data_IF_545459174787
#
_entry.id   IF_545459174787
#
_cell.length_a   1.000
_cell.length_b   1.000
_cell.length_c   1.000
_cell.angle_alpha   90.00
_cell.angle_beta   90.00
_cell.angle_gamma   90.00
#
_symmetry.space_group_name_H-M   'P 1'
#
loop_
_entity.id
_entity.type
_entity.pdbx_description
1 polymer ?
#
# COMPACT_ATOMS: atom_id res chain seq x y z
N UNK A 1 4.23 -40.37 47.65
CA UNK A 1 4.62 -38.97 47.82
C UNK A 1 5.79 -38.78 46.65
N UNK A 2 5.47 -37.05 45.76
CA UNK A 2 5.87 -37.66 44.41
C UNK A 2 7.54 -37.01 44.71
N UNK A 3 8.14 -37.76 43.84
CA UNK A 3 9.46 -37.43 43.02
C UNK A 3 9.25 -37.50 41.80
N UNK A 4 8.98 -36.16 41.30
CA UNK A 4 9.33 -35.86 40.20
C UNK A 4 10.28 -35.37 39.60
N UNK A 5 11.25 -35.93 38.85
CA UNK A 5 12.24 -36.15 38.16
C UNK A 5 12.13 -35.37 37.09
N UNK A 6 12.28 -34.08 36.96
CA UNK A 6 12.71 -33.11 36.01
C UNK A 6 13.82 -33.72 34.68
N UNK A 7 13.58 -33.96 33.53
CA UNK A 7 14.50 -33.95 32.62
C UNK A 7 15.12 -32.47 31.71
N UNK A 8 15.88 -31.83 31.58
CA UNK A 8 15.94 -31.23 30.40
C UNK A 8 15.54 -32.06 29.18
N UNK A 9 14.67 -31.03 28.56
CA UNK A 9 14.41 -31.30 26.83
C UNK A 9 15.39 -30.54 26.59
N UNK A 10 16.27 -30.76 26.20
CA UNK A 10 16.92 -30.46 24.84
C UNK A 10 16.67 -30.36 23.73
N UNK A 11 16.16 -29.48 22.93
CA UNK A 11 15.84 -28.96 21.86
C UNK A 11 16.81 -28.67 20.38
N UNK A 12 17.57 -29.90 20.05
CA UNK A 12 18.42 -29.91 19.17
C UNK A 12 17.69 -28.82 17.83
N UNK A 13 18.30 -27.39 17.28
CA UNK A 13 17.63 -27.08 16.44
C UNK A 13 18.19 -27.12 14.96
N UNK A 14 17.87 -28.34 14.65
CA UNK A 14 18.44 -28.66 13.23
C UNK A 14 18.51 -26.97 12.41
N UNK A 15 19.42 -26.05 12.23
CA UNK A 15 19.49 -24.96 11.53
C UNK A 15 20.32 -25.55 9.79
N UNK A 16 19.33 -26.33 9.37
CA UNK A 16 19.50 -26.30 7.75
C UNK A 16 19.78 -25.26 6.70
N UNK A 17 20.76 -24.45 6.81
CA UNK A 17 21.41 -23.64 6.40
C UNK A 17 21.84 -24.03 4.80
N UNK A 18 20.88 -24.36 4.27
CA UNK A 18 20.69 -25.00 2.45
C UNK A 18 21.03 -23.45 2.30
N UNK A 19 22.40 -23.09 2.05
CA UNK A 19 22.71 -21.62 0.57
C UNK A 19 21.84 -21.48 -0.39
N UNK A 20 20.75 -20.78 -0.52
CA UNK A 20 19.71 -20.79 -1.49
C UNK A 20 20.74 -20.04 -2.76
N UNK A 21 21.43 -19.86 -3.64
CA UNK A 21 21.77 -19.77 -5.10
C UNK A 21 20.35 -19.75 -5.10
N UNK A 22 19.99 -17.82 -5.94
CA UNK A 22 18.89 -17.65 -6.51
C UNK A 22 18.33 -18.40 -7.67
N UNK A 23 17.31 -19.17 -7.06
CA UNK A 23 16.84 -19.94 -8.52
C UNK A 23 16.14 -19.26 -9.30
N UNK A 24 16.41 -18.54 -10.50
CA UNK A 24 15.50 -17.97 -11.17
C UNK A 24 14.54 -19.01 -12.11
N UNK A 25 13.83 -19.17 -12.02
CA UNK A 25 12.84 -20.36 -13.07
C UNK A 25 13.46 -19.71 -14.30
N UNK A 26 12.82 -20.58 -15.07
CA UNK A 26 13.26 -19.98 -16.36
C UNK A 26 12.13 -19.27 -16.97
N UNK A 27 12.15 -18.29 -17.76
CA UNK A 27 10.88 -17.27 -18.36
C UNK A 27 10.46 -18.12 -19.39
N UNK A 28 10.91 -19.56 -19.74
CA UNK A 28 9.99 -20.37 -20.81
C UNK A 28 9.00 -21.60 -20.09
N UNK A 29 8.63 -20.98 -19.23
CA UNK A 29 7.04 -22.18 -18.02
C UNK A 29 6.26 -21.31 -19.37
N UNK A 30 4.99 -22.60 -20.28
CA UNK A 30 4.15 -22.47 -20.50
C UNK A 30 2.52 -23.12 -19.57
N UNK A 31 1.78 -22.67 -20.39
CA UNK A 31 0.52 -22.67 -20.03
C UNK A 31 -0.05 -24.40 -19.79
N UNK A 32 0.96 -24.77 -20.73
CA UNK A 32 0.75 -26.61 -20.54
C UNK A 32 0.45 -27.40 -19.36
N UNK A 33 -0.39 -28.28 -19.13
CA UNK A 33 -0.17 -29.06 -18.12
C UNK A 33 0.38 -29.71 -17.96
N UNK A 34 1.29 -29.59 -16.75
CA UNK A 34 2.06 -30.94 -16.40
C UNK A 34 1.55 -31.91 -15.65
N UNK A 35 0.54 -32.07 -15.34
CA UNK A 35 -0.62 -33.13 -14.77
C UNK A 35 -1.14 -33.44 -16.00
N UNK A 36 -1.92 -33.01 -16.63
CA UNK A 36 -2.56 -33.64 -17.14
C UNK A 36 -1.64 -34.68 -18.68
N UNK A 37 -0.51 -34.11 -18.80
CA UNK A 37 0.49 -34.17 -20.16
C UNK A 37 1.28 -35.83 -19.25
N UNK A 38 1.35 -36.23 -18.06
CA UNK A 38 2.30 -36.74 -17.32
C UNK A 38 1.71 -37.81 -16.13
N UNK A 39 0.30 -37.63 -15.98
CA UNK A 39 -0.40 -38.34 -14.81
C UNK A 39 -2.27 -38.57 -15.33
N UNK A 40 -2.43 -37.72 -16.49
CA UNK A 40 -4.08 -37.13 -16.32
C UNK A 40 -4.98 -36.89 -15.61
N UNK A 41 -5.75 -36.44 -15.33
CA UNK A 41 -6.71 -35.23 -14.90
C UNK A 41 -6.81 -36.09 -13.43
N UNK A 42 -6.27 -35.84 -12.84
CA UNK A 42 -6.39 -36.13 -11.13
C UNK A 42 -7.12 -35.06 -10.90
N UNK A 43 -8.11 -35.57 -9.35
CA UNK A 43 -8.56 -34.05 -8.16
C UNK A 43 -7.55 -33.38 -7.74
N UNK A 44 -7.13 -32.66 -7.42
CA UNK A 44 -6.37 -31.61 -6.99
C UNK A 44 -6.53 -31.37 -5.79
N UNK A 45 -8.61 -31.53 -5.31
CA UNK A 45 -9.39 -30.86 -3.94
C UNK A 45 -8.69 -31.38 -2.57
N UNK A 46 -8.23 -32.47 -2.66
CA UNK A 46 -7.59 -33.13 -1.11
C UNK A 46 -6.48 -32.48 -0.92
N UNK A 47 -5.43 -32.36 -1.72
CA UNK A 47 -4.12 -31.93 -1.84
C UNK A 47 -4.66 -30.27 -1.28
N UNK A 48 -5.57 -29.42 -2.58
CA UNK A 48 -5.60 -28.07 -1.79
C UNK A 48 -6.11 -28.17 -0.23
N UNK A 49 -6.98 -28.58 -0.16
CA UNK A 49 -8.07 -28.92 1.47
C UNK A 49 -6.92 -29.02 2.45
N UNK A 50 -5.78 -29.82 2.33
CA UNK A 50 -4.61 -30.35 3.15
C UNK A 50 -3.20 -28.87 3.25
N UNK A 51 -3.08 -28.09 2.10
CA UNK A 51 -2.64 -26.61 2.30
C UNK A 51 -3.05 -25.96 3.06
N UNK A 52 -4.87 -25.97 2.74
CA UNK A 52 -5.33 -24.91 3.59
C UNK A 52 -5.44 -25.19 5.00
N UNK A 53 -5.93 -26.54 5.74
CA UNK A 53 -5.78 -26.85 6.69
C UNK A 53 -4.06 -26.66 7.48
N UNK A 54 -3.58 -27.18 7.02
CA UNK A 54 -2.02 -26.97 7.14
C UNK A 54 -1.77 -25.39 7.51
N UNK A 55 -1.79 -24.60 6.75
CA UNK A 55 -1.51 -23.07 6.78
C UNK A 55 -2.32 -22.54 8.08
N UNK A 56 -3.72 -22.98 7.88
CA UNK A 56 -4.60 -22.22 8.91
C UNK A 56 -4.27 -23.21 10.44
N UNK A 57 -2.96 -23.99 10.64
CA UNK A 57 -2.97 -24.64 11.86
C UNK A 57 -1.49 -23.96 12.50
N UNK A 58 -1.31 -22.94 11.45
CA UNK A 58 0.37 -22.18 11.32
C UNK A 58 -0.84 -21.06 12.66
N UNK A 59 0.10 -20.52 13.84
CA UNK A 59 -0.19 -19.70 14.93
C UNK A 59 0.15 -18.46 14.34
N UNK A 60 1.46 -18.40 13.52
CA UNK A 60 2.53 -17.54 13.14
C UNK A 60 3.77 -18.26 12.17
N UNK A 61 3.81 -17.48 11.28
CA UNK A 61 4.57 -17.63 10.49
C UNK A 61 5.53 -16.35 9.94
N UNK A 62 6.65 -16.63 9.02
CA UNK A 62 7.03 -15.94 7.91
C UNK A 62 7.79 -16.27 6.93
N UNK A 63 7.72 -15.62 5.97
CA UNK A 63 8.83 -15.86 4.40
C UNK A 63 9.01 -14.32 3.81
N UNK A 64 10.39 -14.97 3.19
CA UNK A 64 10.63 -14.24 2.18
C UNK A 64 10.07 -14.15 0.69
N UNK A 65 9.63 -13.81 0.28
CA UNK A 65 8.87 -13.79 -1.24
C UNK A 65 9.95 -12.71 -2.51
N UNK A 66 9.62 -13.64 -3.68
CA UNK A 66 10.46 -12.95 -4.64
C UNK A 66 9.70 -12.83 -5.85
N UNK A 67 8.88 -12.02 -6.27
CA UNK A 67 7.78 -11.90 -6.85
C UNK A 67 8.30 -11.05 -8.44
N UNK A 68 8.14 -11.57 -9.23
CA UNK A 68 9.05 -11.45 -10.82
C UNK A 68 7.44 -11.01 -11.63
N UNK A 69 7.28 -9.80 -11.59
CA UNK A 69 6.16 -9.67 -12.52
C UNK A 69 6.49 -9.13 -14.22
N UNK A 70 5.93 -9.91 -15.48
CA UNK A 70 6.39 -10.02 -16.77
C UNK A 70 5.23 -8.47 -17.37
N UNK A 71 5.62 -7.66 -17.60
CA UNK A 71 5.11 -7.13 -18.69
C UNK A 71 6.11 -6.43 -20.10
N UNK A 72 4.91 -7.04 -20.90
CA UNK A 72 5.47 -6.77 -22.74
C UNK A 72 7.28 -7.47 -22.59
N UNK A 73 6.75 -9.17 -21.94
CA UNK A 73 8.05 -9.73 -21.98
C UNK A 73 9.20 -9.20 -21.34
N UNK A 74 9.12 -8.18 -20.74
CA UNK A 74 10.25 -7.98 -19.83
C UNK A 74 9.85 -7.66 -18.25
N UNK A 75 10.56 -8.86 -17.51
CA UNK A 75 10.54 -9.40 -16.08
C UNK A 75 10.86 -8.01 -15.24
N UNK A 76 9.81 -7.58 -13.89
CA UNK A 76 10.25 -6.81 -13.19
C UNK A 76 9.76 -7.41 -11.90
N UNK A 77 10.99 -7.79 -10.92
CA UNK A 77 11.43 -8.33 -10.04
C UNK A 77 10.81 -7.32 -8.53
N UNK A 78 10.02 -8.01 -7.44
CA UNK A 78 10.25 -7.40 -6.11
C UNK A 78 10.32 -8.48 -5.04
N UNK A 79 11.15 -8.16 -4.08
CA UNK A 79 11.19 -8.71 -2.91
C UNK A 79 10.37 -7.96 -1.94
N UNK A 80 10.03 -8.85 -0.86
CA UNK A 80 9.65 -8.19 0.41
C UNK A 80 9.47 -9.98 1.27
N UNK A 81 9.33 -9.47 2.25
CA UNK A 81 8.89 -10.08 3.55
C UNK A 81 7.81 -10.22 4.53
N UNK A 82 7.08 -11.38 4.39
CA UNK A 82 5.72 -11.16 5.20
C UNK A 82 5.94 -12.22 6.74
N UNK A 83 4.63 -11.47 7.30
CA UNK A 83 4.90 -11.94 8.27
C UNK A 83 3.28 -11.94 9.05
N UNK A 84 2.57 -13.20 9.76
CA UNK A 84 1.30 -13.60 9.92
C UNK A 84 1.55 -13.90 11.11
N UNK A 85 0.55 -13.41 12.15
CA UNK A 85 -0.02 -14.18 13.32
C UNK A 85 -1.83 -13.96 13.56
N UNK A 86 -1.84 -15.21 14.22
CA UNK A 86 -3.76 -15.53 14.80
C UNK A 86 -4.00 -14.44 15.88
N UNK A 87 -4.94 -13.56 15.29
CA UNK A 87 -6.36 -14.34 14.64
C UNK A 87 -6.06 -13.71 12.88
N UNK A 88 -5.11 -12.19 13.06
CA UNK A 88 -5.44 -12.04 11.60
C UNK A 88 -4.48 -10.49 11.92
N UNK A 89 -3.55 -10.54 12.46
CA UNK A 89 -2.17 -9.70 12.58
C UNK A 89 -1.63 -10.29 11.11
N UNK A 90 -0.86 -9.23 10.57
CA UNK A 90 -0.21 -9.06 9.39
C UNK A 90 0.97 -7.84 9.44
N UNK A 91 1.95 -8.37 8.94
CA UNK A 91 2.92 -7.48 8.36
C UNK A 91 3.63 -7.40 7.15
N UNK A 92 3.79 -6.64 6.14
CA UNK A 92 4.37 -6.84 5.09
C UNK A 92 5.43 -5.63 5.02
N UNK A 93 7.25 -6.16 4.50
CA UNK A 93 8.33 -5.34 4.19
C UNK A 93 8.22 -5.48 2.65
N UNK A 94 8.51 -4.52 2.22
CA UNK A 94 9.03 -4.26 0.57
C UNK A 94 10.65 -4.41 0.80
N UNK A 95 11.62 -5.22 0.84
CA UNK A 95 13.02 -5.54 0.73
C UNK A 95 13.92 -5.24 -0.41
N UNK A 96 12.94 -4.91 -1.40
CA UNK A 96 13.47 -4.46 -2.63
C UNK A 96 12.31 -4.08 -3.62
N UNK A 97 11.91 -3.36 -4.09
CA UNK A 97 10.54 -2.87 -4.84
C UNK A 97 10.89 -1.54 -5.59
N UNK A 98 11.70 -0.92 -5.92
CA UNK A 98 12.21 0.25 -6.47
C UNK A 98 11.88 1.50 -5.65
N UNK A 99 11.21 2.04 -5.82
CA UNK A 99 10.76 2.98 -5.07
C UNK A 99 9.62 2.64 -3.40
N UNK A 100 9.12 1.84 -3.97
CA UNK A 100 8.91 1.51 -2.53
C UNK A 100 9.60 0.49 -1.55
N UNK A 101 10.97 0.23 -1.93
CA UNK A 101 11.84 -0.28 -0.81
C UNK A 101 11.78 0.43 0.32
N UNK A 102 11.54 -0.23 1.43
CA UNK A 102 11.29 -0.30 2.88
C UNK A 102 10.39 0.30 3.42
N UNK A 103 8.97 0.25 2.17
CA UNK A 103 7.95 0.15 2.55
C UNK A 103 7.42 -1.02 3.99
N UNK A 104 6.34 -0.50 4.89
CA UNK A 104 5.91 -1.26 5.37
C UNK A 104 4.51 -1.52 5.60
N UNK A 105 3.41 -2.49 5.48
CA UNK A 105 1.97 -2.28 5.72
C UNK A 105 2.02 -3.30 7.03
N UNK A 106 0.92 -2.92 7.62
CA UNK A 106 0.80 -3.73 8.85
C UNK A 106 -1.06 -3.98 8.54
N UNK A 107 -1.76 -4.73 8.90
CA UNK A 107 -3.07 -5.00 9.95
C UNK A 107 -2.59 -5.36 11.19
N UNK A 108 -3.61 -4.20 12.22
CA UNK A 108 -3.23 -3.98 13.86
C UNK A 108 -4.30 -4.57 14.30
N UNK A 109 -4.60 -4.85 15.50
CA UNK A 109 -5.44 -5.91 16.05
C UNK A 109 -6.54 -5.42 16.19
N UNK A 110 -7.04 -3.20 16.05
CA UNK A 110 -8.17 -3.46 15.95
C UNK A 110 -8.80 -3.23 14.38
N UNK A 111 -7.99 -4.54 13.34
CA UNK A 111 -8.67 -4.42 12.23
C UNK A 111 -8.14 -3.10 11.16
N UNK A 112 -7.54 -2.22 11.65
CA UNK A 112 -7.22 -1.15 10.78
C UNK A 112 -5.50 -1.62 9.92
N UNK A 113 -5.57 -0.82 8.79
CA UNK A 113 -4.76 -1.08 7.64
C UNK A 113 -3.63 0.22 7.89
N UNK A 114 -1.98 -0.11 8.66
CA UNK A 114 -1.53 1.05 8.36
C UNK A 114 -0.30 1.14 6.99
N UNK A 115 0.10 1.93 6.48
CA UNK A 115 1.08 1.83 5.87
C UNK A 115 2.24 2.92 6.32
N UNK A 116 3.43 2.23 6.47
CA UNK A 116 4.64 2.97 6.42
C UNK A 116 4.97 3.28 4.93
N UNK A 117 5.57 4.58 4.18
CA UNK A 117 6.23 4.65 2.92
C UNK A 117 7.62 4.10 3.26
N UNK A 118 8.31 3.45 1.89
CA UNK A 118 9.89 3.45 2.02
C UNK A 118 10.59 4.65 1.51
N UNK A 119 11.77 4.32 1.42
CA UNK A 119 12.60 5.12 0.88
C UNK A 119 13.14 6.68 1.50
N UNK A 120 13.15 7.39 0.36
CA UNK A 120 13.13 9.29 0.83
C UNK A 120 11.71 9.58 1.64
N UNK A 121 10.92 8.25 1.68
CA UNK A 121 9.42 8.62 2.46
C UNK A 121 9.46 8.22 3.74
N UNK A 122 10.33 7.12 4.09
CA UNK A 122 10.43 6.43 5.25
C UNK A 122 9.98 6.97 7.14
N UNK A 123 9.45 8.06 6.75
CA UNK A 123 8.95 8.66 7.90
C UNK A 123 7.47 8.96 8.15
N UNK A 124 6.86 8.71 6.80
CA UNK A 124 5.20 8.98 6.50
C UNK A 124 4.36 7.53 7.12
N UNK A 125 3.45 7.81 7.79
CA UNK A 125 2.26 6.59 8.14
C UNK A 125 1.14 7.18 7.90
N UNK A 126 0.66 6.58 7.00
CA UNK A 126 -1.22 5.99 6.48
C UNK A 126 -1.96 5.68 7.24
N UNK A 127 -3.41 5.69 7.52
CA UNK A 127 -4.20 4.57 7.53
C UNK A 127 -4.67 4.29 6.07
N UNK A 128 -5.04 3.21 5.21
CA UNK A 128 -5.84 2.78 4.40
C UNK A 128 -6.52 2.03 4.42
N UNK A 129 -7.54 2.09 3.61
CA UNK A 129 -8.69 1.31 3.27
C UNK A 129 -8.05 -0.28 2.81
N UNK A 130 -8.82 -1.51 2.98
CA UNK A 130 -8.49 -2.82 2.71
C UNK A 130 -8.34 -2.41 1.05
N UNK A 131 -9.37 -1.78 0.46
CA UNK A 131 -9.37 -1.90 -0.98
C UNK A 131 -8.24 -0.83 -1.99
N UNK A 132 -7.55 -0.42 -0.62
CA UNK A 132 -6.41 0.71 -1.73
C UNK A 132 -5.76 0.26 -2.38
N UNK A 133 -5.53 0.77 -3.64
CA UNK A 133 -4.59 0.18 -4.82
C UNK A 133 -3.08 0.72 -4.36
N UNK A 134 -3.02 1.66 -3.13
CA UNK A 134 -1.54 1.57 -2.85
C UNK A 134 -1.25 0.25 -2.50
N UNK A 135 -2.11 -0.70 -1.73
CA UNK A 135 -1.99 -2.42 -1.33
C UNK A 135 -2.01 -3.14 -1.90
N UNK A 136 -1.79 -3.14 -3.77
CA UNK A 136 -1.62 -4.08 -4.39
C UNK A 136 -0.37 -4.25 -4.95
N UNK A 137 0.48 -5.50 -5.44
CA UNK A 137 1.07 -6.06 -5.80
C UNK A 137 1.27 -5.94 -7.32
N UNK A 138 2.68 -5.64 -7.81
CA UNK A 138 2.72 -5.53 -9.45
C UNK A 138 1.71 -6.73 -10.63
N UNK A 139 1.49 -7.53 -9.93
CA UNK A 139 0.50 -8.71 -10.54
C UNK A 139 -0.84 -8.58 -9.45
N UNK A 140 -1.13 -7.05 -9.00
CA UNK A 140 -2.81 -6.76 -8.79
C UNK A 140 -3.01 -7.93 -7.61
N UNK A 141 -2.64 -8.63 -7.02
CA UNK A 141 -3.01 -8.72 -5.87
C UNK A 141 -2.85 -8.13 -4.30
N UNK A 142 -3.67 -8.54 -3.42
CA UNK A 142 -4.24 -7.70 -2.15
C UNK A 142 -2.62 -7.98 -0.80
N UNK A 143 -1.69 -7.11 -0.90
CA UNK A 143 -0.98 -7.67 0.38
C UNK A 143 -1.09 -8.12 1.54
N UNK A 144 -2.94 -7.16 1.65
CA UNK A 144 -2.95 -8.14 3.03
C UNK A 144 -3.92 -8.74 3.24
N UNK A 145 -4.23 -9.68 1.97
CA UNK A 145 -5.16 -10.82 1.62
C UNK A 145 -3.77 -12.16 1.38
N UNK A 146 -2.36 -11.81 1.46
CA UNK A 146 -1.63 -12.46 0.89
C UNK A 146 -0.95 -13.55 1.95
N UNK A 147 -1.62 -13.49 3.07
CA UNK A 147 -1.76 -14.63 3.94
C UNK A 147 -1.83 -15.78 3.15
N UNK A 148 -1.08 -16.97 3.77
CA UNK A 148 -1.02 -18.35 2.68
C UNK A 148 -2.48 -19.06 2.84
N UNK A 149 -3.00 -18.91 3.79
CA UNK A 149 -4.34 -19.63 3.66
C UNK A 149 -5.37 -18.91 3.24
N UNK A 150 -5.50 -17.56 3.15
CA UNK A 150 -6.37 -16.59 2.46
C UNK A 150 -6.03 -16.55 0.34
N UNK A 151 -5.03 -17.11 0.44
CA UNK A 151 -4.25 -17.46 -1.02
C UNK A 151 -4.53 -18.71 -1.41
N UNK A 152 -4.54 -19.35 -0.45
CA UNK A 152 -5.27 -20.77 -1.11
C UNK A 152 -6.36 -21.06 -0.90
N UNK A 153 -7.26 -20.41 -0.43
CA UNK A 153 -8.71 -20.37 -0.10
C UNK A 153 -8.92 -19.48 -1.49
N UNK A 154 -8.37 -18.57 -2.20
CA UNK A 154 -8.78 -17.87 -3.47
C UNK A 154 -8.57 -18.77 -4.30
N UNK A 155 -7.83 -20.16 -4.57
CA UNK A 155 -7.66 -21.19 -5.43
C UNK A 155 -8.80 -22.06 -5.35
N UNK A 156 -9.51 -22.23 -3.85
CA UNK A 156 -10.38 -23.28 -3.86
C UNK A 156 -11.85 -22.98 -4.58
N UNK A 157 -11.86 -21.27 -4.77
CA UNK A 157 -13.02 -20.71 -5.18
C UNK A 157 -12.91 -20.92 -7.01
N UNK A 158 -12.88 -22.53 -7.49
CA UNK A 158 -12.62 -22.66 -8.76
C UNK A 158 -13.78 -22.55 -9.43
N UNK A 159 -13.63 -21.42 -10.31
CA UNK A 159 -14.68 -20.49 -11.33
C UNK A 159 -15.19 -21.64 -12.15
N UNK A 160 -16.66 -21.52 -12.75
CA UNK A 160 -17.56 -22.79 -13.42
C UNK A 160 -16.34 -22.76 -14.41
N UNK A 161 -16.51 -24.40 -15.30
CA UNK A 161 -15.98 -24.77 -16.15
C UNK A 161 -14.16 -25.05 -15.63
N UNK A 162 -13.66 -23.95 -14.67
CA UNK A 162 -12.16 -24.59 -14.18
C UNK A 162 -12.12 -26.44 -13.34
N UNK A 163 -10.77 -26.84 -13.37
CA UNK A 163 -10.38 -27.94 -13.23
C UNK A 163 -9.31 -27.70 -12.00
N UNK A 164 -8.99 -27.90 -11.18
CA UNK A 164 -8.48 -28.38 -9.88
C UNK A 164 -7.66 -29.59 -10.07
N UNK A 165 -6.09 -29.61 -10.74
CA UNK A 165 -5.62 -30.83 -10.81
C UNK A 165 -4.24 -30.94 -9.82
N UNK A 166 -3.81 -32.27 -9.51
CA UNK A 166 -2.70 -32.65 -8.54
C UNK A 166 -2.11 -34.08 -9.01
N UNK A 167 -0.78 -33.63 -8.82
CA UNK A 167 0.20 -34.64 -8.94
C UNK A 167 -0.39 -35.92 -7.88
N UNK A 168 -0.13 -37.05 -7.93
CA UNK A 168 -0.27 -37.94 -6.76
C UNK A 168 0.76 -38.14 -5.98
N UNK A 169 1.96 -38.15 -6.40
CA UNK A 169 3.14 -38.23 -5.88
C UNK A 169 3.94 -37.29 -6.19
N UNK A 170 5.07 -36.66 -5.74
CA UNK A 170 6.44 -35.74 -5.47
C UNK A 170 7.09 -35.89 -7.37
N UNK A 171 7.18 -35.00 -8.25
CA UNK A 171 7.92 -35.67 -9.27
C UNK A 171 8.59 -34.24 -9.32
N UNK A 172 9.70 -34.56 -10.86
CA UNK A 172 10.80 -33.53 -10.78
C UNK A 172 9.94 -32.68 -11.21
N UNK A 173 10.73 -30.88 -10.90
CA UNK A 173 10.10 -29.80 -11.65
C UNK A 173 11.28 -28.76 -11.34
N UNK A 174 11.28 -28.75 -12.89
CA UNK A 174 13.14 -27.66 -13.20
C UNK A 174 13.25 -26.69 -12.06
N UNK A 175 14.56 -26.93 -11.48
CA UNK A 175 15.19 -26.17 -10.66
C UNK A 175 14.96 -26.44 -9.26
N UNK A 176 13.96 -27.17 -8.80
CA UNK A 176 13.11 -27.66 -7.65
C UNK A 176 13.39 -29.23 -7.00
N UNK A 177 13.18 -29.44 -5.69
CA UNK A 177 13.39 -30.61 -5.40
C UNK A 177 12.00 -31.21 -5.81
N UNK A 178 12.28 -32.76 -5.73
CA UNK A 178 10.55 -33.20 -6.15
C UNK A 178 9.63 -32.80 -5.41
N UNK A 179 8.64 -32.08 -6.13
CA UNK A 179 7.35 -31.22 -5.45
C UNK A 179 6.32 -31.92 -5.71
N UNK A 180 5.26 -32.00 -5.43
CA UNK A 180 3.82 -32.15 -5.55
C UNK A 180 3.39 -30.45 -6.63
N UNK A 181 2.16 -30.92 -7.69
CA UNK A 181 2.54 -30.04 -8.43
C UNK A 181 0.89 -29.62 -8.35
N UNK A 182 0.11 -28.35 -8.35
CA UNK A 182 -1.52 -28.20 -8.04
C UNK A 182 -1.54 -27.21 -9.54
N UNK A 183 -2.67 -27.75 -10.55
CA UNK A 183 -2.89 -26.48 -11.15
C UNK A 183 -4.43 -26.51 -11.03
N UNK A 184 -4.23 -25.10 -11.49
CA UNK A 184 -6.08 -24.75 -11.92
C UNK A 184 -5.88 -24.67 -13.13
N UNK A 185 -6.98 -25.34 -13.93
CA UNK A 185 -7.03 -25.38 -15.79
C UNK A 185 -8.81 -24.90 -15.92
N UNK A 186 -7.89 -23.80 -17.39
CA UNK A 186 -9.34 -23.73 -17.45
C UNK A 186 -10.07 -24.56 -18.57
N UNK A 187 -11.18 -24.75 -19.12
CA UNK A 187 -12.07 -25.55 -20.41
C UNK A 187 -11.28 -25.95 -21.26
N UNK A 188 -10.50 -24.78 -21.61
CA UNK A 188 -9.45 -24.98 -22.88
C UNK A 188 -8.64 -26.07 -22.38
N UNK A 189 -8.35 -25.85 -21.80
CA UNK A 189 -6.97 -27.19 -21.09
C UNK A 189 -5.76 -26.00 -20.68
N UNK A 190 -5.90 -24.90 -20.57
CA UNK A 190 -4.73 -23.93 -20.43
C UNK A 190 -5.10 -23.62 -18.72
N UNK A 191 -3.66 -23.93 -18.03
CA UNK A 191 -3.00 -23.60 -17.12
C UNK A 191 -3.25 -21.96 -16.40
N UNK A 192 -4.10 -22.04 -15.52
CA UNK A 192 -4.35 -20.52 -15.31
C UNK A 192 -3.32 -20.24 -14.11
N UNK A 193 -3.03 -21.31 -13.47
CA UNK A 193 -2.50 -21.15 -12.07
C UNK A 193 -1.64 -22.82 -11.81
N UNK A 194 -0.33 -22.56 -11.26
CA UNK A 194 0.29 -23.34 -10.84
C UNK A 194 0.88 -23.40 -10.18
N UNK A 195 0.85 -24.46 -9.00
CA UNK A 195 1.58 -24.07 -7.27
C UNK A 195 2.57 -25.17 -7.36
N UNK A 196 3.79 -25.34 -7.18
CA UNK A 196 4.73 -26.19 -6.52
C UNK A 196 5.08 -26.07 -5.39
N UNK A 197 4.35 -27.51 -4.59
CA UNK A 197 4.60 -27.84 -3.67
C UNK A 197 5.63 -28.60 -2.57
N UNK A 198 6.71 -27.95 -1.70
CA UNK A 198 7.13 -28.97 -1.24
C UNK A 198 6.81 -30.21 -0.53
N UNK A 199 7.56 -30.99 -0.46
CA UNK A 199 7.37 -32.58 -0.72
C UNK A 199 7.41 -33.05 0.91
N UNK A 200 8.04 -32.14 1.63
CA UNK A 200 8.14 -32.24 3.50
C UNK A 200 7.32 -31.30 3.84
N UNK A 201 7.58 -30.24 3.69
CA UNK A 201 6.81 -28.99 4.42
C UNK A 201 5.06 -29.08 4.16
N UNK A 202 4.77 -29.74 3.12
CA UNK A 202 3.77 -29.45 2.49
C UNK A 202 3.42 -27.97 2.31
N UNK A 203 3.88 -27.23 1.67
CA UNK A 203 3.66 -25.89 1.52
C UNK A 203 4.37 -25.23 0.28
N UNK A 204 3.62 -24.21 -0.29
CA UNK A 204 4.02 -23.69 -1.65
C UNK A 204 5.40 -23.20 -1.50
N UNK A 205 6.12 -23.34 -2.39
CA UNK A 205 7.30 -22.33 -2.58
C UNK A 205 7.72 -22.04 -3.64
N UNK A 206 6.57 -22.25 -4.87
CA UNK A 206 6.86 -21.40 -6.24
C UNK A 206 4.74 -21.50 -6.55
N UNK A 207 4.79 -20.35 -6.90
CA UNK A 207 3.43 -19.96 -7.89
C UNK A 207 3.50 -19.01 -9.09
N UNK A 208 3.15 -19.93 -10.08
CA UNK A 208 3.19 -19.26 -11.41
C UNK A 208 1.57 -19.04 -11.89
N UNK A 209 1.71 -17.60 -12.38
CA UNK A 209 0.27 -17.18 -12.36
C UNK A 209 0.59 -16.87 -14.28
N UNK A 210 -0.85 -17.39 -15.11
CA UNK A 210 -0.54 -17.58 -16.45
C UNK A 210 -2.00 -16.78 -16.90
N UNK A 211 -1.80 -15.76 -17.39
CA UNK A 211 -2.60 -15.18 -18.51
C UNK A 211 -3.05 -15.35 -19.70
N UNK A 212 -3.94 -16.15 -20.31
CA UNK A 212 -3.94 -17.08 -21.51
C UNK A 212 -2.86 -17.77 -21.80
N UNK A 213 -1.92 -17.65 -22.79
CA UNK A 213 -0.66 -19.07 -22.75
C UNK A 213 0.39 -18.30 -22.33
N UNK A 214 1.06 -16.62 -22.07
CA UNK A 214 2.06 -16.66 -21.30
C UNK A 214 2.10 -16.20 -19.75
N UNK A 215 3.37 -16.80 -19.45
CA UNK A 215 3.45 -16.26 -17.99
C UNK A 215 3.33 -14.86 -17.80
N UNK A 216 2.19 -14.50 -16.65
CA UNK A 216 1.87 -13.23 -16.00
C UNK A 216 2.74 -12.75 -15.12
N UNK A 217 2.88 -13.97 -13.97
CA UNK A 217 3.68 -13.53 -12.61
C UNK A 217 4.13 -14.63 -11.82
N UNK A 218 5.46 -14.91 -11.61
CA UNK A 218 6.05 -15.95 -11.01
C UNK A 218 5.95 -15.55 -9.63
N UNK A 219 5.97 -15.73 -8.22
CA UNK A 219 6.30 -16.13 -6.73
C UNK A 219 6.94 -17.48 -6.48
N UNK A 220 8.10 -16.84 -5.83
CA UNK A 220 8.64 -17.68 -5.00
C UNK A 220 8.45 -17.65 -3.66
N UNK A 221 8.70 -18.69 -2.73
CA UNK A 221 8.25 -18.76 -1.36
C UNK A 221 9.78 -18.59 -0.89
N UNK A 222 10.55 -18.33 0.03
CA UNK A 222 11.63 -18.22 0.65
C UNK A 222 11.65 -18.87 1.89
N UNK A 223 12.26 -19.20 2.39
CA UNK A 223 12.80 -19.32 4.12
C UNK A 223 11.42 -18.86 4.64
N UNK A 224 10.10 -20.14 4.34
CA UNK A 224 9.16 -20.25 5.21
C UNK A 224 9.80 -20.84 6.54
N UNK A 225 9.39 -20.22 8.31
CA UNK A 225 9.58 -20.46 9.26
C UNK A 225 7.77 -20.43 9.85
N UNK A 226 7.56 -21.35 10.06
CA UNK A 226 6.15 -21.94 10.70
C UNK A 226 6.65 -21.95 12.21
N UNK A 227 4.96 -20.91 13.27
CA UNK A 227 5.21 -20.93 14.56
C UNK A 227 6.34 -20.30 14.61
N UNK A 228 7.01 -19.24 14.12
CA UNK A 228 8.25 -18.42 14.71
C UNK A 228 7.23 -17.70 15.75
N UNK A 229 7.62 -17.11 16.72
CA UNK A 229 7.55 -16.40 18.32
C UNK A 229 7.39 -14.88 17.72
N UNK A 230 6.50 -14.63 16.88
CA UNK A 230 6.50 -13.07 16.26
C UNK A 230 5.58 -12.41 17.89
N UNK A 231 6.20 -11.71 17.74
CA UNK A 231 5.53 -10.38 19.07
C UNK A 231 4.84 -9.41 18.50
N UNK A 232 3.54 -9.45 18.96
CA UNK A 232 2.78 -8.24 18.93
C UNK A 232 3.38 -6.91 18.29
N UNK A 233 4.31 -6.36 19.17
CA UNK A 233 4.77 -5.55 18.68
C UNK A 233 4.96 -5.15 17.25
N UNK A 234 5.54 -6.04 16.77
CA UNK A 234 5.58 -5.84 15.47
C UNK A 234 4.43 -5.38 14.25
N UNK A 235 3.44 -5.36 14.44
CA UNK A 235 2.23 -5.41 13.99
C UNK A 235 1.63 -4.08 14.37
N UNK A 236 2.52 -3.16 15.17
CA UNK A 236 2.14 -1.91 15.26
C UNK A 236 2.46 -0.63 14.61
N UNK A 237 2.17 0.34 13.92
CA UNK A 237 2.56 1.44 13.16
C UNK A 237 2.25 2.57 14.08
N UNK A 238 3.35 3.24 14.74
CA UNK A 238 2.84 4.54 15.12
C UNK A 238 2.73 4.53 17.16
N UNK A 239 3.32 3.66 17.59
CA UNK A 239 3.75 4.09 19.09
C UNK A 239 5.08 4.38 19.29
N UNK A 240 6.01 5.34 19.44
CA UNK A 240 7.51 5.88 19.68
C UNK A 240 7.56 7.17 18.76
N UNK A 241 7.73 8.06 18.34
CA UNK A 241 8.01 9.72 18.45
C UNK A 241 9.67 9.29 17.77
N UNK A 242 9.67 10.51 16.91
CA UNK A 242 10.89 11.62 16.51
C UNK A 242 11.87 10.70 16.57
N UNK A 243 12.57 10.94 14.84
CA UNK A 243 14.11 11.67 14.72
C UNK A 243 14.31 12.10 12.89
N UNK A 244 14.74 12.83 12.76
CA UNK A 244 15.56 13.76 11.69
C UNK A 244 15.82 12.81 10.36
N UNK A 245 14.83 13.59 9.39
CA UNK A 245 15.82 13.56 7.97
C UNK A 245 15.88 15.10 7.49
N UNK A 246 16.72 15.74 7.92
CA UNK A 246 16.98 17.28 7.68
C UNK A 246 17.00 18.13 6.33
N UNK A 247 16.28 17.45 5.03
CA UNK A 247 15.83 17.91 3.97
C UNK A 247 14.49 18.20 3.77
N UNK A 248 13.34 17.23 4.49
CA UNK A 248 11.88 17.70 4.24
C UNK A 248 11.20 18.04 5.60
N UNK A 249 11.42 19.11 5.81
CA UNK A 249 10.83 19.50 7.48
C UNK A 249 9.36 19.69 6.73
N UNK A 250 8.60 19.90 5.98
CA UNK A 250 7.71 20.07 5.66
C UNK A 250 6.39 18.61 5.55
N UNK A 251 6.76 17.87 5.11
CA UNK A 251 5.80 16.83 4.79
C UNK A 251 5.55 15.93 6.01
N UNK A 252 6.56 15.72 6.97
CA UNK A 252 6.24 14.95 8.25
C UNK A 252 5.35 16.09 9.23
N UNK A 253 5.10 17.61 8.78
CA UNK A 253 4.37 18.38 9.65
C UNK A 253 3.12 18.06 9.43
N UNK A 254 2.93 17.83 8.06
CA UNK A 254 1.07 18.05 7.88
C UNK A 254 0.93 16.87 8.33
N UNK A 255 1.23 15.42 8.22
CA UNK A 255 0.15 14.40 8.42
C UNK A 255 0.35 14.58 10.38
N UNK A 256 1.25 14.70 11.07
CA UNK A 256 1.32 15.22 12.43
C UNK A 256 0.28 15.96 12.72
N UNK A 257 0.01 17.46 12.25
CA UNK A 257 -0.26 18.68 12.17
C UNK A 257 -2.42 17.89 12.09
N UNK A 258 -2.26 17.27 11.23
CA UNK A 258 -3.76 16.84 10.68
C UNK A 258 -4.14 15.69 11.60
N UNK A 259 -3.62 15.05 12.06
CA UNK A 259 -4.19 13.86 13.19
C UNK A 259 -4.08 14.84 14.37
N UNK A 260 -3.58 15.50 15.11
CA UNK A 260 -2.92 16.44 16.28
C UNK A 260 -4.41 17.25 15.85
N UNK A 261 -4.87 18.07 14.64
CA UNK A 261 -5.91 18.36 15.20
C UNK A 261 -7.19 17.84 15.34
N UNK A 262 -7.60 16.80 14.52
CA UNK A 262 -8.01 15.74 14.17
C UNK A 262 -8.70 15.24 15.56
N UNK A 263 -7.35 14.21 16.42
CA UNK A 263 -8.04 14.14 17.80
C UNK A 263 -8.31 15.31 18.95
N UNK A 264 -7.59 16.33 18.52
CA UNK A 264 -8.47 17.77 19.52
C UNK A 264 -9.95 17.70 18.85
N UNK A 265 -10.47 18.15 18.08
CA UNK A 265 -11.25 18.34 17.20
C UNK A 265 -11.93 16.93 17.67
N UNK A 266 -11.80 16.16 18.09
CA UNK A 266 -12.85 14.45 18.14
C UNK A 266 -13.11 14.58 19.61
N UNK A 267 -12.15 14.95 20.32
CA UNK A 267 -12.27 15.16 21.97
C UNK A 267 -12.86 16.11 22.21
N UNK A 268 -13.32 17.09 21.56
CA UNK A 268 -14.36 18.67 21.85
C UNK A 268 -15.81 18.38 21.68
N UNK A 269 -16.35 18.91 22.57
CA UNK A 269 -17.58 18.68 22.78
C UNK A 269 -18.24 19.48 21.82
N UNK A 270 -18.91 19.23 20.60
CA UNK A 270 -19.83 19.46 19.53
C UNK A 270 -20.97 20.15 20.08
N UNK A 271 -21.08 20.82 21.76
CA UNK A 271 -22.27 21.78 22.25
C UNK A 271 -21.05 22.93 22.27
N UNK A 272 -20.11 23.06 22.25
CA UNK A 272 -18.81 23.88 22.70
C UNK A 272 -18.24 24.59 21.67
N UNK A 273 -18.23 25.93 21.53
CA UNK A 273 -17.71 26.88 20.41
C UNK A 273 -15.95 26.85 20.29
N UNK A 274 -15.93 26.71 19.18
CA UNK A 274 -13.99 26.65 18.83
C UNK A 274 -13.64 27.34 19.77
N UNK A 275 -12.44 27.03 20.80
CA UNK A 275 -11.22 28.10 21.07
C UNK A 275 -10.41 28.32 20.70
N UNK A 276 -9.65 29.70 21.53
CA UNK A 276 -8.74 29.90 20.99
C UNK A 276 -7.28 28.61 20.25
N UNK A 277 -7.01 27.86 21.04
CA UNK A 277 -6.08 26.81 20.83
C UNK A 277 -6.49 26.66 19.93
N UNK A 278 -7.91 25.81 19.65
CA UNK A 278 -8.34 24.76 18.61
C UNK A 278 -8.00 25.83 17.25
N UNK A 279 -8.97 27.06 17.35
CA UNK A 279 -8.67 28.32 16.37
C UNK A 279 -7.39 28.27 15.47
N UNK A 280 -6.42 28.87 16.26
CA UNK A 280 -5.14 28.03 15.93
C UNK A 280 -4.12 27.26 15.15
N UNK A 281 -4.85 26.14 15.85
CA UNK A 281 -4.73 24.70 14.83
C UNK A 281 -5.33 24.42 13.82
N UNK A 282 -6.39 25.33 13.73
CA UNK A 282 -7.52 24.97 12.38
C UNK A 282 -6.34 25.56 11.28
N UNK A 283 -6.20 26.84 11.92
CA UNK A 283 -5.80 28.58 10.75
C UNK A 283 -4.09 27.82 10.29
N UNK A 284 -3.82 27.28 11.35
CA UNK A 284 -2.40 26.48 10.52
C UNK A 284 -2.50 25.17 9.55
N UNK A 285 -3.48 24.74 9.78
CA UNK A 285 -3.61 23.50 9.17
C UNK A 285 -4.29 24.11 8.09
N UNK A 286 -5.44 24.69 7.74
CA UNK A 286 -5.83 25.70 6.18
C UNK A 286 -4.50 26.30 5.56
N UNK A 287 -3.58 26.84 6.40
CA UNK A 287 -2.34 27.38 5.65
C UNK A 287 -1.56 26.48 5.15
N UNK A 288 -0.99 25.26 5.79
CA UNK A 288 -0.47 24.38 5.41
C UNK A 288 -1.36 23.71 4.01
N UNK A 289 -2.56 23.39 4.23
CA UNK A 289 -3.26 23.09 2.79
C UNK A 289 -2.69 23.92 1.67
N UNK A 290 -2.98 25.20 1.56
CA UNK A 290 -2.55 26.48 0.76
C UNK A 290 -1.31 26.13 0.35
N UNK A 291 -0.18 25.95 1.37
CA UNK A 291 1.54 25.99 1.33
C UNK A 291 1.67 24.63 0.42
N UNK A 292 0.39 23.63 0.50
CA UNK A 292 0.87 22.59 -0.17
C UNK A 292 0.33 22.58 -1.63
N UNK A 293 -0.68 23.64 -1.77
CA UNK A 293 -1.26 23.87 -2.98
C UNK A 293 -0.25 24.31 -4.19
N UNK A 294 0.14 25.34 -3.54
CA UNK A 294 1.72 26.84 -3.91
C UNK A 294 2.44 25.81 -4.12
N UNK A 295 3.36 24.76 -3.45
CA UNK A 295 4.35 24.03 -4.11
C UNK A 295 4.10 23.21 -5.14
N UNK A 296 2.50 22.44 -4.76
CA UNK A 296 2.18 21.89 -6.34
C UNK A 296 2.57 22.60 -7.52
N UNK A 297 1.66 23.48 -7.37
CA UNK A 297 1.86 24.60 -8.52
C UNK A 297 3.22 24.86 -9.00
N UNK A 298 4.27 25.20 -8.42
CA UNK A 298 5.63 24.92 -8.42
C UNK A 298 6.03 23.83 -8.86
N UNK A 299 6.19 23.17 -8.66
CA UNK A 299 6.75 21.64 -8.74
C UNK A 299 5.90 21.07 -10.23
N UNK A 300 5.05 21.63 -10.71
CA UNK A 300 4.76 21.76 -12.04
C UNK A 300 5.16 22.34 -12.92
N UNK A 301 5.16 24.13 -12.76
CA UNK A 301 5.70 24.96 -13.78
C UNK A 301 7.14 25.01 -13.54
N UNK A 302 7.96 24.23 -12.64
CA UNK A 302 9.38 24.18 -13.09
C UNK A 302 9.77 22.90 -14.12
N UNK A 303 8.91 22.11 -14.00
CA UNK A 303 8.88 20.52 -15.14
C UNK A 303 8.64 20.85 -16.40
N UNK A 304 7.76 22.03 -17.13
CA UNK A 304 7.63 22.57 -18.13
C UNK A 304 8.93 23.58 -18.22
N UNK A 305 9.25 23.79 -17.74
CA UNK A 305 10.22 25.02 -18.22
C UNK A 305 11.41 24.55 -18.62
N UNK A 306 11.82 23.30 -17.75
CA UNK A 306 13.18 22.80 -18.35
C UNK A 306 12.93 21.54 -19.85
N UNK A 307 11.95 21.24 -20.01
CA UNK A 307 11.35 20.30 -20.98
C UNK A 307 11.64 21.26 -22.22
N UNK A 308 11.38 22.59 -22.40
CA UNK A 308 11.37 23.81 -23.27
C UNK A 308 12.75 23.65 -23.76
N UNK A 309 13.61 23.87 -22.53
CA UNK A 309 14.82 24.70 -22.95
C UNK A 309 16.03 23.30 -23.58
N UNK A 310 15.05 22.24 -23.25
CA UNK A 310 15.98 20.89 -24.39
C UNK A 310 15.70 21.06 -25.71
N UNK A 311 14.23 20.98 -25.92
CA UNK A 311 13.81 20.85 -27.12
C UNK A 311 14.51 21.80 -28.25
N UNK A 312 14.79 22.91 -27.66
CA UNK A 312 15.25 24.45 -28.70
C UNK A 312 16.66 24.48 -28.46
N UNK A 313 17.61 23.15 -28.31
CA UNK A 313 18.99 23.64 -28.39
C UNK A 313 19.18 23.09 -29.88
N UNK A 314 19.82 23.66 -30.72
CA UNK A 314 20.33 23.67 -32.48
C UNK A 314 20.99 22.56 -32.74
N UNK A 315 20.57 21.77 -33.56
CA UNK A 315 20.93 20.78 -34.20
C UNK A 315 22.16 21.16 -35.09
N UNK A 316 23.61 20.73 -34.37
CA UNK A 316 24.96 21.00 -35.22
C UNK A 316 25.37 19.70 -34.68
N UNK A 317 25.37 18.68 -35.96
CA UNK A 317 25.70 17.50 -36.23
C UNK A 317 26.97 17.11 -35.82
N UNK A 318 27.02 15.67 -35.14
CA UNK A 318 28.52 15.09 -35.81
C UNK A 318 28.29 13.89 -34.40
N UNK A 319 28.26 12.45 -35.05
CA UNK A 319 29.01 11.08 -34.70
C UNK A 319 29.02 10.58 -33.39
N UNK A 320 28.20 9.70 -32.44
CA UNK A 320 28.56 8.63 -32.06
C UNK A 320 27.31 8.07 -31.98
N UNK A 321 26.86 7.26 -32.19
CA UNK A 321 25.94 5.79 -31.53
C UNK A 321 26.33 5.41 -30.20
N UNK A 322 25.95 6.34 -29.19
CA UNK A 322 26.16 5.08 -28.20
C UNK A 322 24.83 5.41 -27.48
N UNK A 323 24.08 4.30 -26.78
CA UNK A 323 23.27 4.25 -26.47
C UNK A 323 23.10 4.66 -24.77
N UNK A 324 23.31 5.95 -25.15
CA UNK A 324 22.79 6.54 -23.49
C UNK A 324 20.90 5.96 -22.90
N UNK A 325 21.32 5.21 -21.72
CA UNK A 325 20.22 4.83 -20.88
C UNK A 325 20.25 6.49 -19.71
N UNK A 326 19.03 7.31 -20.42
CA UNK A 326 18.44 8.26 -19.66
C UNK A 326 17.85 7.88 -18.64
N UNK A 327 18.72 8.35 -17.22
CA UNK A 327 17.82 7.85 -15.83
C UNK A 327 16.23 8.15 -15.96
N UNK A 328 15.75 7.42 -15.32
CA UNK A 328 14.07 7.91 -15.51
C UNK A 328 13.33 8.90 -14.30
N UNK A 329 14.46 9.93 -14.55
CA UNK A 329 13.87 11.09 -13.52
C UNK A 329 12.11 11.62 -13.36
N UNK A 330 11.70 11.15 -14.59
CA UNK A 330 10.27 11.53 -14.69
C UNK A 330 9.40 10.79 -13.63
N UNK A 331 9.61 9.57 -12.93
CA UNK A 331 9.16 8.92 -12.02
C UNK A 331 8.88 9.35 -10.47
N UNK A 332 10.04 9.81 -10.22
CA UNK A 332 10.53 10.39 -9.06
C UNK A 332 9.32 11.73 -8.71
N UNK A 333 9.32 12.30 -9.65
CA UNK A 333 8.25 13.51 -9.80
C UNK A 333 6.72 13.01 -9.46
N UNK A 334 6.02 12.48 -9.82
CA UNK A 334 4.86 11.92 -10.21
C UNK A 334 4.18 11.49 -8.50
N UNK A 335 5.29 10.72 -7.43
CA UNK A 335 5.50 10.79 -6.68
C UNK A 335 5.60 11.70 -5.49
N UNK A 336 6.09 13.32 -5.77
CA UNK A 336 6.43 14.13 -4.60
C UNK A 336 4.57 14.79 -4.94
N UNK A 337 3.73 14.92 -6.53
CA UNK A 337 3.13 15.16 -6.68
C UNK A 337 1.39 14.48 -5.70
N UNK A 338 1.95 13.10 -5.92
CA UNK A 338 0.70 12.43 -4.95
C UNK A 338 1.45 11.99 -3.88
N UNK A 339 2.15 12.22 -3.17
CA UNK A 339 1.98 12.92 -1.71
C UNK A 339 1.73 13.89 -1.11
N UNK A 340 1.82 15.67 -2.26
CA UNK A 340 1.33 16.32 -1.53
C UNK A 340 -0.34 16.53 -2.20
N UNK A 341 -0.93 15.80 -2.81
CA UNK A 341 -2.10 15.19 -2.90
C UNK A 341 -2.75 14.67 -2.02
N UNK A 342 -1.92 13.72 -1.70
CA UNK A 342 -2.73 12.76 0.15
C UNK A 342 -2.65 13.54 1.14
N UNK A 343 -1.51 14.40 1.44
CA UNK A 343 -1.12 15.54 2.60
C UNK A 343 -2.79 16.58 2.44
N UNK A 344 -2.91 17.05 1.53
CA UNK A 344 -4.10 17.76 1.39
C UNK A 344 -4.93 16.91 1.84
N UNK A 345 -5.83 15.68 1.30
CA UNK A 345 -6.68 14.90 1.81
C UNK A 345 -6.59 14.43 3.03
N UNK A 346 -5.22 14.39 4.00
CA UNK A 346 -5.34 14.37 5.42
C UNK A 346 -5.77 15.90 5.79
N UNK A 347 -5.40 16.78 5.85
CA UNK A 347 -5.70 18.11 6.35
C UNK A 347 -7.28 18.48 5.96
N UNK A 348 -7.55 18.28 4.63
CA UNK A 348 -9.15 18.33 4.39
C UNK A 348 -9.91 17.56 5.33
N UNK A 349 -9.67 16.02 5.34
CA UNK A 349 -10.59 15.54 5.99
C UNK A 349 -10.57 15.56 7.70
N UNK A 350 -9.24 16.31 8.36
CA UNK A 350 -9.10 16.77 9.82
C UNK A 350 -10.21 18.00 10.07
N UNK A 351 -10.25 18.50 9.25
CA UNK A 351 -10.93 20.20 8.98
C UNK A 351 -12.20 19.94 9.08
N UNK A 352 -12.86 18.68 8.93
CA UNK A 352 -14.22 18.81 8.89
C UNK A 352 -14.89 18.28 9.58
N UNK A 353 -14.09 17.89 10.66
CA UNK A 353 -14.58 17.98 12.20
C UNK A 353 -14.76 19.22 12.87
N UNK A 354 -14.25 20.67 12.20
CA UNK A 354 -14.29 21.45 12.75
C UNK A 354 -16.24 22.14 12.37
N UNK A 355 -16.74 21.42 11.76
CA UNK A 355 -17.99 21.89 11.68
C UNK A 355 -19.45 21.78 12.27
N UNK A 356 -19.25 21.01 13.08
CA UNK A 356 -20.27 20.65 14.68
C UNK A 356 -19.77 21.76 15.81
N UNK A 357 -18.49 22.33 15.77
CA UNK A 357 -18.59 23.68 16.58
C UNK A 357 -18.18 25.02 16.06
N UNK A 358 -18.50 24.78 14.77
CA UNK A 358 -19.14 26.29 13.93
C UNK A 358 -20.06 26.38 14.28
N UNK A 359 -21.34 25.24 14.15
CA UNK A 359 -22.67 25.34 14.80
C UNK A 359 -23.18 25.71 15.74
N UNK A 360 -22.20 25.52 16.83
CA UNK A 360 -22.51 25.79 18.53
C UNK A 360 -22.19 27.34 18.89
N UNK A 361 -22.03 28.01 17.88
CA UNK A 361 -21.46 29.53 18.01
C UNK A 361 -22.76 30.32 18.47
N UNK A 362 -23.64 29.65 17.71
CA UNK A 362 -25.61 30.69 18.17
C UNK A 362 -26.14 30.89 19.45
N UNK A 363 -25.74 29.00 19.72
CA UNK A 363 -26.48 28.47 21.23
C UNK A 363 -25.96 29.55 21.81
N UNK A 364 -24.19 29.38 21.93
CA UNK A 364 -23.32 30.23 22.83
C UNK A 364 -23.43 31.37 23.54
N UNK A 365 -23.75 32.32 21.76
CA UNK A 365 -24.05 33.57 21.65
C UNK A 365 -25.29 34.11 22.68
N UNK A 366 -26.45 33.31 22.39
CA UNK A 366 -27.16 33.10 23.17
C UNK A 366 -28.36 34.01 21.73
N UNK A 367 -28.10 34.46 20.81
CA UNK A 367 -28.52 35.14 19.54
C UNK A 367 -27.90 34.48 18.24
N UNK A 368 -28.98 34.65 17.34
CA UNK A 368 -28.80 33.94 15.77
C UNK A 368 -27.63 35.19 15.11
N UNK A 369 -26.43 34.18 15.15
CA UNK A 369 -25.19 34.84 14.52
C UNK A 369 -24.97 34.38 13.18
N UNK A 370 -25.48 33.01 12.47
CA UNK A 370 -25.37 32.68 11.50
C UNK A 370 -24.43 31.41 11.66
N UNK A 371 -24.26 30.93 12.69
CA UNK A 371 -23.48 29.95 12.58
C UNK A 371 -23.41 28.75 11.80
N UNK A 372 -24.96 28.24 11.70
CA UNK A 372 -25.76 27.02 10.77
C UNK A 372 -24.83 27.30 8.96
N UNK A 373 -25.43 29.08 8.85
CA UNK A 373 -24.79 28.81 7.35
C UNK A 373 -23.56 28.71 7.03
N UNK A 374 -22.97 29.36 8.30
CA UNK A 374 -21.13 29.26 8.04
C UNK A 374 -20.33 27.71 8.30
N UNK A 375 -21.11 27.02 8.84
CA UNK A 375 -20.65 25.59 8.88
C UNK A 375 -21.39 24.36 7.70
N UNK A 376 -22.42 25.11 7.04
CA UNK A 376 -22.82 24.73 5.25
C UNK A 376 -21.72 25.31 4.48
N UNK A 377 -21.39 26.50 4.39
CA UNK A 377 -20.24 27.40 3.75
C UNK A 377 -18.85 26.59 3.59
N UNK A 378 -18.36 25.84 5.16
CA UNK A 378 -17.57 25.07 5.36
C UNK A 378 -17.25 23.53 4.96
N UNK A 379 -18.66 23.74 5.23
CA UNK A 379 -18.60 21.91 4.94
C UNK A 379 -18.28 21.60 3.30
N UNK A 380 -19.41 22.64 2.39
CA UNK A 380 -19.22 23.02 1.05
C UNK A 380 -17.46 23.40 0.28
N UNK A 381 -16.84 23.60 1.09
CA UNK A 381 -16.11 24.14 0.69
C UNK A 381 -14.91 22.81 0.71
N UNK A 382 -15.23 22.22 1.81
CA UNK A 382 -14.25 20.37 1.89
C UNK A 382 -14.77 19.59 0.58
N UNK A 383 -16.04 19.69 0.49
CA UNK A 383 -16.57 18.76 -0.51
C UNK A 383 -16.00 19.17 -1.93
N UNK A 384 -16.08 20.73 -2.19
CA UNK A 384 -15.26 20.76 -3.30
C UNK A 384 -13.58 20.97 -3.54
N UNK A 385 -13.30 20.81 -2.44
CA UNK A 385 -11.77 20.29 -2.31
C UNK A 385 -11.33 18.73 -2.03
N UNK A 386 -12.41 17.97 -1.85
CA UNK A 386 -12.34 16.34 -2.43
C UNK A 386 -12.44 16.09 -3.83
N UNK A 387 -13.45 17.11 -4.36
CA UNK A 387 -13.46 16.78 -5.90
C UNK A 387 -12.65 17.25 -6.49
N UNK A 388 -11.95 18.16 -6.46
CA UNK A 388 -10.09 18.49 -6.65
C UNK A 388 -9.12 17.40 -6.69
N UNK A 389 -9.23 16.88 -5.31
CA UNK A 389 -8.12 16.08 -4.66
C UNK A 389 -8.46 14.98 -5.60
N UNK A 390 -9.88 13.87 -5.94
CA UNK A 390 -10.29 13.25 -6.83
C UNK A 390 -9.69 13.30 -8.22
N UNK A 391 -9.77 14.32 -8.32
CA UNK A 391 -9.60 15.20 -10.08
C UNK A 391 -7.61 15.02 -10.18
N UNK A 392 -7.09 15.84 -8.95
CA UNK A 392 -5.80 15.62 -9.12
C UNK A 392 -5.36 13.60 -9.14
N UNK A 393 -5.86 13.10 -8.24
CA UNK A 393 -5.68 11.46 -8.68
C UNK A 393 -5.77 10.92 -9.98
N UNK A 394 -7.01 11.97 -10.48
CA UNK A 394 -7.33 10.89 -11.71
C UNK A 394 -6.34 11.49 -12.48
N UNK A 395 -5.89 12.51 -13.19
CA UNK A 395 -4.78 13.24 -13.64
C UNK A 395 -3.24 12.69 -13.53
N UNK A 396 -2.93 12.11 -12.06
CA UNK A 396 -1.61 11.71 -12.14
C UNK A 396 -1.77 10.45 -11.62
N UNK A 397 -2.35 9.64 -11.81
CA UNK A 397 -3.38 7.94 -12.62
C UNK A 397 -2.32 8.36 -14.01
N UNK A 398 -2.28 9.32 -15.14
CA UNK A 398 -2.22 9.12 -16.25
C UNK A 398 -0.75 8.86 -16.28
N UNK A 399 -0.66 8.24 -17.82
CA UNK A 399 0.85 8.20 -18.02
C UNK A 399 2.06 9.18 -18.54
N UNK A 400 1.20 10.14 -18.56
CA UNK A 400 1.63 11.35 -19.12
C UNK A 400 0.38 12.68 -18.46
N UNK A 401 0.21 13.32 -16.93
CA UNK A 401 0.07 14.14 -16.42
C UNK A 401 0.01 15.63 -16.80
N UNK A 402 -1.42 15.84 -17.58
CA UNK A 402 -1.64 17.10 -17.85
C UNK A 402 -1.13 18.09 -16.93
N UNK A 403 0.07 18.99 -16.76
CA UNK A 403 0.19 20.04 -16.31
C UNK A 403 -0.66 21.22 -16.00
N UNK A 404 -1.40 21.74 -17.17
CA UNK A 404 -2.62 22.80 -17.07
C UNK A 404 -3.78 21.86 -16.26
N UNK A 405 -4.36 20.61 -16.28
CA UNK A 405 -5.00 20.44 -15.33
C UNK A 405 -4.76 20.29 -14.00
N UNK A 406 -3.52 19.57 -13.55
CA UNK A 406 -2.58 19.55 -12.03
C UNK A 406 -3.05 21.03 -11.56
N UNK A 407 -2.57 21.81 -11.96
CA UNK A 407 -2.30 23.78 -11.76
C UNK A 407 -3.87 23.94 -11.30
N UNK A 408 -4.71 23.58 -12.38
CA UNK A 408 -6.13 24.23 -12.43
C UNK A 408 -6.51 23.51 -11.16
N UNK A 409 -6.73 22.31 -10.82
CA UNK A 409 -7.47 21.56 -9.96
C UNK A 409 -6.30 21.96 -8.54
N UNK A 410 -5.39 22.08 -8.54
CA UNK A 410 -4.41 23.01 -7.74
C UNK A 410 -5.04 24.51 -6.77
N UNK A 411 -5.13 25.32 -8.11
CA UNK A 411 -5.78 26.66 -7.60
C UNK A 411 -7.30 26.59 -7.36
N UNK A 412 -8.15 25.55 -8.05
CA UNK A 412 -9.90 25.60 -7.41
C UNK A 412 -9.42 24.69 -5.88
N UNK A 413 -8.35 24.45 -5.16
CA UNK A 413 -7.89 23.80 -4.09
C UNK A 413 -7.75 25.42 -3.05
N UNK A 414 -7.02 25.77 -3.49
CA UNK A 414 -6.41 27.26 -3.21
C UNK A 414 -7.46 28.30 -3.13
N UNK A 415 -8.36 28.07 -3.93
CA UNK A 415 -9.81 29.17 -4.19
C UNK A 415 -10.49 28.76 -2.98
N UNK A 416 -11.30 27.19 -2.50
CA UNK A 416 -11.77 27.10 -1.48
C UNK A 416 -11.04 27.35 -0.09
N UNK A 417 -10.02 27.19 0.20
CA UNK A 417 -8.77 27.49 0.94
C UNK A 417 -9.04 28.83 1.48
N UNK A 418 -9.36 29.68 0.58
CA UNK A 418 -9.79 31.41 0.90
C UNK A 418 -11.06 31.41 1.43
N UNK A 419 -12.05 30.68 1.46
CA UNK A 419 -13.45 30.45 1.84
C UNK A 419 -13.66 29.76 3.25
N UNK A 420 -12.44 29.11 3.90
CA UNK A 420 -12.12 28.27 4.75
C UNK A 420 -11.85 28.84 5.73
N UNK A 421 -10.75 30.40 5.22
CA UNK A 421 -10.09 31.34 5.87
C UNK A 421 -10.71 32.61 6.12
N UNK A 422 -12.32 33.02 5.59
CA UNK A 422 -13.19 33.78 5.26
C UNK A 422 -14.21 33.73 6.97
N UNK A 423 -14.21 32.06 6.64
CA UNK A 423 -15.45 31.32 7.77
C UNK A 423 -14.45 31.65 9.30
N UNK A 424 -12.96 31.08 9.32
CA UNK A 424 -12.49 31.31 10.48
C UNK A 424 -12.37 32.63 11.16
N UNK A 425 -11.91 33.77 10.08
CA UNK A 425 -11.77 34.92 10.73
C UNK A 425 -13.18 35.69 11.20
N UNK A 426 -14.30 35.07 10.62
CA UNK A 426 -15.42 35.84 10.84
C UNK A 426 -15.74 35.01 12.63
N UNK A 427 -15.21 33.56 12.28
CA UNK A 427 -15.52 33.01 13.78
C UNK A 427 -14.47 33.88 15.18
N UNK A 428 -13.38 33.93 14.65
CA UNK A 428 -12.55 34.32 14.96
C UNK A 428 -12.55 35.97 15.83
N UNK A 429 -13.68 36.51 14.94
CA UNK A 429 -14.04 37.85 15.50
C UNK A 429 -15.02 37.43 16.59
N UNK A 430 -15.84 37.05 16.39
CA UNK A 430 -17.19 37.12 17.21
C UNK A 430 -16.69 36.08 18.67
N UNK A 431 -15.27 35.85 18.59
CA UNK A 431 -14.70 35.21 19.93
C UNK A 431 -14.10 35.99 20.70
N UNK A 432 -13.75 37.15 20.33
CA UNK A 432 -13.31 38.52 20.68
C UNK A 432 -14.24 39.51 21.67
N UNK A 433 -15.64 39.36 20.83
CA UNK A 433 -16.75 40.21 21.28
C UNK A 433 -17.19 39.74 22.57
N UNK A 434 -17.06 38.37 22.85
CA UNK A 434 -17.94 37.40 24.27
C UNK A 434 -16.70 37.30 25.19
#
# INVERSE_FOLDING_TARGET
MNKNSFRPFILAIAIISSGTGAFAASDKQTAESIVIGKFGPLDGSALLKTLIEKAKSMRSYWYESTLTTYSKKKGVTERGRFYFKTPNLMRFEALAAGNRTGSVVVRQPDGKIKAKAGGFMGGVTVSLAPTSKLLKTSNGYSVVESDLASLLEGVSKVPAGEKLLATPKPCAYPGLPPVYILELVGDDNRVHQRLAVDSDSKMPIEWLIFQQDELNSLVHVEKLISNADITDSMFFLGKETTLACAETKTIGSAAVMSESLRRKLETFDNNVPLNAEIILDVRATIEQVKLECDQLNRDFSSSQANVRVASNGNASSDLAQGNSTEPNLGKSKDAVLLIRAASIEAMSTALRSAAPAIRSFDATAGKDIGSDVLADQWQKSLDRIDESIANLYGNLDKSAPDSKSVCDEAGKITLEVAKLQTVLKWISDQSKTN
#
